data_IF_780432717894
#
_entry.id   IF_780432717894
#
_cell.length_a   1.000
_cell.length_b   1.000
_cell.length_c   1.000
_cell.angle_alpha   90.00
_cell.angle_beta   90.00
_cell.angle_gamma   90.00
#
_symmetry.space_group_name_H-M   'P 1'
#
loop_
_entity.id
_entity.type
_entity.pdbx_description
1 polymer ?
#
# COMPACT_ATOMS: atom_id res chain seq x y z
N UNK A 1 22.96 -20.00 10.31
CA UNK A 1 21.95 -18.79 10.74
C UNK A 1 20.42 -19.52 11.25
N UNK A 2 19.90 -19.81 10.95
CA UNK A 2 18.28 -19.86 10.93
C UNK A 2 18.57 -21.82 11.51
N UNK A 3 19.55 -22.60 10.66
CA UNK A 3 19.53 -23.90 11.01
C UNK A 3 20.22 -24.42 12.44
N UNK A 4 20.67 -23.31 12.81
CA UNK A 4 21.37 -23.31 13.87
C UNK A 4 20.99 -23.98 15.00
N UNK A 5 20.95 -24.82 16.37
CA UNK A 5 20.55 -25.18 17.24
C UNK A 5 20.65 -23.86 17.91
N UNK A 6 19.66 -23.54 18.32
CA UNK A 6 19.14 -22.44 19.75
C UNK A 6 18.71 -21.14 19.17
N UNK A 7 18.30 -21.28 17.21
CA UNK A 7 18.17 -20.14 16.81
C UNK A 7 16.53 -19.60 17.93
N UNK A 8 17.13 -18.05 18.09
CA UNK A 8 15.74 -17.34 17.59
C UNK A 8 16.13 -16.35 17.06
N UNK A 9 14.45 -15.96 16.28
CA UNK A 9 14.51 -15.37 15.71
C UNK A 9 14.37 -13.79 16.12
N UNK A 10 14.75 -12.97 15.09
CA UNK A 10 15.11 -11.66 15.61
C UNK A 10 13.97 -10.94 14.99
N UNK A 11 13.96 -9.47 15.29
CA UNK A 11 12.46 -8.57 14.44
C UNK A 11 13.19 -8.20 13.34
N UNK A 12 14.05 -8.26 12.19
CA UNK A 12 14.14 -8.71 11.04
C UNK A 12 13.73 -9.94 10.27
N UNK A 13 13.77 -11.06 11.16
CA UNK A 13 13.54 -12.52 10.74
C UNK A 13 12.08 -12.43 10.94
N UNK A 14 11.09 -11.96 11.89
CA UNK A 14 10.28 -11.66 12.22
C UNK A 14 9.06 -11.14 10.60
N UNK A 15 9.64 -10.11 10.33
CA UNK A 15 8.92 -8.58 9.41
C UNK A 15 9.34 -9.53 8.10
N UNK A 16 10.47 -10.24 7.88
CA UNK A 16 10.43 -11.33 6.33
C UNK A 16 9.94 -12.53 6.65
N UNK A 17 9.19 -12.69 7.36
CA UNK A 17 8.60 -14.47 7.41
C UNK A 17 6.96 -13.75 6.87
N UNK A 18 6.67 -15.05 5.90
CA UNK A 18 5.70 -14.61 5.24
C UNK A 18 4.17 -15.50 5.51
N UNK A 19 3.28 -14.89 6.49
CA UNK A 19 2.46 -15.40 7.09
C UNK A 19 0.92 -14.77 5.89
N UNK A 20 0.48 -15.44 5.84
CA UNK A 20 -0.80 -14.83 4.20
C UNK A 20 -1.93 -14.42 5.86
N UNK A 21 -2.04 -13.55 5.69
CA UNK A 21 -3.43 -12.90 6.74
C UNK A 21 -4.39 -13.42 5.94
N UNK A 22 -5.47 -14.47 6.66
CA UNK A 22 -7.11 -14.48 6.49
C UNK A 22 -7.77 -13.73 7.17
N UNK A 23 -9.24 -13.57 6.76
CA UNK A 23 -9.75 -12.95 8.19
C UNK A 23 -9.44 -11.07 8.15
N UNK A 24 -9.86 -10.92 8.81
CA UNK A 24 -9.67 -9.31 9.50
C UNK A 24 -9.41 -9.57 10.61
N UNK A 25 -7.61 -8.89 11.09
CA UNK A 25 -7.47 -8.76 12.25
C UNK A 25 -7.48 -6.87 12.80
N UNK A 26 -7.57 -7.19 14.23
CA UNK A 26 -7.70 -5.69 14.93
C UNK A 26 -7.14 -5.38 15.86
N UNK A 27 -5.71 -3.96 15.59
CA UNK A 27 -4.90 -3.92 16.08
C UNK A 27 -5.29 -2.65 16.77
N UNK A 28 -5.24 -2.45 18.32
CA UNK A 28 -4.78 -1.16 19.00
C UNK A 28 -4.06 -0.96 19.76
N UNK A 29 -3.37 0.36 19.26
CA UNK A 29 -2.32 1.20 19.66
C UNK A 29 -2.39 2.86 19.99
N UNK A 30 -1.21 3.30 20.51
CA UNK A 30 -1.52 4.75 20.78
C UNK A 30 -0.39 5.41 20.46
N UNK A 31 -0.17 6.68 19.70
CA UNK A 31 0.89 7.32 19.34
C UNK A 31 0.76 8.63 19.67
N UNK A 32 1.67 9.55 20.18
CA UNK A 32 1.87 11.21 20.11
C UNK A 32 0.13 11.62 20.72
N UNK A 33 -0.33 10.63 21.78
CA UNK A 33 -1.46 10.71 22.15
C UNK A 33 -2.80 10.59 21.84
N UNK A 34 -2.53 10.00 20.39
CA UNK A 34 -4.04 9.56 19.42
C UNK A 34 -3.88 7.88 19.48
N UNK A 35 -4.84 7.38 19.78
CA UNK A 35 -5.46 5.99 19.66
C UNK A 35 -6.38 5.65 18.29
N UNK A 36 -4.83 4.72 18.03
CA UNK A 36 -5.29 3.80 16.45
C UNK A 36 -5.84 2.73 16.83
N UNK A 37 -7.36 2.34 15.63
CA UNK A 37 -7.59 1.35 15.81
C UNK A 37 -7.40 0.81 14.29
N UNK A 38 -6.26 0.08 13.80
CA UNK A 38 -6.00 -0.72 12.45
C UNK A 38 -6.68 -1.70 12.11
N UNK A 39 -7.17 -2.24 11.18
CA UNK A 39 -7.68 -3.19 10.54
C UNK A 39 -6.94 -4.11 9.28
N UNK A 40 -6.20 -4.99 9.67
CA UNK A 40 -5.64 -5.30 8.86
C UNK A 40 -6.63 -6.81 7.73
N UNK A 41 -6.58 -6.28 6.89
CA UNK A 41 -7.58 -7.50 6.09
C UNK A 41 -6.63 -8.06 4.73
N UNK A 42 -7.17 -9.46 4.61
CA UNK A 42 -6.50 -10.36 3.60
C UNK A 42 -6.87 -9.51 2.57
N UNK A 43 -5.92 -9.55 1.22
CA UNK A 43 -5.85 -9.27 0.28
C UNK A 43 -5.71 -9.85 -1.28
N UNK A 44 -6.07 -11.14 -0.41
CA UNK A 44 -6.06 -12.34 -1.88
C UNK A 44 -7.79 -12.28 -2.32
N UNK A 45 -8.29 -12.44 -3.71
CA UNK A 45 -9.68 -12.48 -3.62
C UNK A 45 -10.62 -12.90 -3.22
N UNK A 46 -10.17 -14.35 -2.71
CA UNK A 46 -10.81 -14.58 -1.37
C UNK A 46 -11.35 -14.16 -0.16
N UNK A 47 -10.86 -13.58 0.22
CA UNK A 47 -10.84 -12.52 1.58
C UNK A 47 -11.46 -11.22 1.36
N UNK A 48 -11.45 -10.73 0.11
CA UNK A 48 -12.05 -9.04 -0.10
C UNK A 48 -13.77 -9.39 -0.09
N UNK A 49 -14.63 -10.10 -0.15
CA UNK A 49 -15.27 -10.72 0.46
C UNK A 49 -15.69 -9.96 1.56
N UNK A 50 -15.22 -9.90 3.25
CA UNK A 50 -15.14 -9.76 3.98
C UNK A 50 -14.67 -8.32 4.67
N UNK A 51 -14.11 -7.66 3.22
CA UNK A 51 -14.04 -6.01 3.62
C UNK A 51 -14.93 -4.94 4.38
N UNK A 52 -16.33 -5.60 3.49
CA UNK A 52 -17.32 -4.74 4.17
C UNK A 52 -17.76 -4.56 5.53
N UNK A 53 -17.40 -5.44 6.40
CA UNK A 53 -17.40 -5.51 7.43
C UNK A 53 -16.60 -4.23 7.82
N UNK A 54 -15.76 -3.66 7.24
CA UNK A 54 -14.78 -2.57 8.18
C UNK A 54 -15.17 -0.96 7.29
N UNK A 55 -16.19 -1.15 6.54
CA UNK A 55 -16.17 0.35 5.15
C UNK A 55 -16.55 1.12 5.98
N UNK A 56 -17.55 0.94 7.34
CA UNK A 56 -18.29 2.49 8.34
C UNK A 56 -17.21 2.67 9.15
N UNK A 57 -17.21 4.26 9.39
CA UNK A 57 -16.23 4.83 10.15
C UNK A 57 -14.89 4.94 9.65
N UNK A 58 -14.52 4.70 8.78
CA UNK A 58 -13.33 4.98 8.21
C UNK A 58 -12.72 6.13 7.93
N UNK A 59 -11.70 6.48 8.67
CA UNK A 59 -11.12 7.86 9.16
C UNK A 59 -9.75 8.07 7.43
N UNK A 60 -9.01 6.78 7.51
CA UNK A 60 -8.26 6.80 6.14
C UNK A 60 -8.01 5.42 5.61
N UNK A 61 -7.70 4.82 4.80
CA UNK A 61 -7.58 3.76 3.86
C UNK A 61 -5.85 3.86 3.84
N UNK A 62 -5.09 2.89 4.42
CA UNK A 62 -3.89 2.52 3.84
C UNK A 62 -4.21 1.79 2.69
N UNK A 63 -3.35 1.61 1.52
CA UNK A 63 -3.18 0.80 0.42
C UNK A 63 -1.61 0.62 -0.11
N UNK A 64 -1.76 -0.93 -0.07
CA UNK A 64 -0.33 -1.09 -0.06
C UNK A 64 0.00 -1.78 -1.48
N UNK A 65 0.22 -0.87 -2.30
CA UNK A 65 1.29 -1.80 -3.93
C UNK A 65 1.92 -2.36 -3.93
N UNK A 66 2.82 -3.43 -4.44
CA UNK A 66 3.92 -3.89 -4.78
C UNK A 66 4.68 -3.58 -5.79
N UNK A 67 5.22 -2.30 -5.84
CA UNK A 67 6.55 -1.63 -6.84
C UNK A 67 6.98 -3.04 -7.72
N UNK A 68 7.59 -4.10 -7.23
CA UNK A 68 8.30 -5.27 -7.43
C UNK A 68 7.64 -5.99 -8.20
N UNK A 69 6.19 -5.93 -8.29
CA UNK A 69 5.30 -7.12 -8.64
C UNK A 69 4.99 -6.21 -10.20
N UNK A 70 5.78 -5.63 -11.30
CA UNK A 70 5.34 -5.69 -12.66
C UNK A 70 5.55 -6.75 -13.64
N UNK A 71 6.59 -7.52 -12.86
CA UNK A 71 6.76 -8.73 -13.78
C UNK A 71 6.33 -9.95 -13.61
N UNK A 72 5.12 -10.15 -12.55
CA UNK A 72 4.99 -10.91 -11.46
C UNK A 72 3.16 -11.27 -11.99
N UNK A 73 2.71 -12.67 -12.05
CA UNK A 73 1.42 -12.94 -12.47
C UNK A 73 1.10 -13.50 -10.80
N UNK A 74 0.07 -13.42 -10.34
CA UNK A 74 -1.21 -13.90 -9.37
C UNK A 74 -0.56 -15.34 -8.93
N UNK A 75 -0.86 -15.34 -7.74
CA UNK A 75 -0.66 -16.74 -7.35
C UNK A 75 -1.42 -17.82 -7.55
N UNK A 76 -2.93 -17.10 -7.65
CA UNK A 76 -4.40 -17.15 -7.71
C UNK A 76 -4.91 -17.76 -9.29
N UNK A 77 -4.15 -17.09 -9.91
CA UNK A 77 -4.11 -16.65 -11.58
C UNK A 77 -2.78 -16.18 -12.25
N UNK A 78 -2.36 -17.71 -13.45
CA UNK A 78 -1.20 -17.22 -13.75
C UNK A 78 -1.36 -16.51 -15.20
N UNK A 79 -2.23 -16.00 -15.51
CA UNK A 79 -2.60 -15.19 -16.80
C UNK A 79 -2.59 -13.71 -16.59
N UNK A 80 -3.63 -13.53 -15.07
CA UNK A 80 -3.27 -12.10 -14.57
C UNK A 80 -1.91 -11.74 -14.16
N UNK A 81 -1.43 -10.42 -14.75
CA UNK A 81 -0.31 -9.33 -14.08
C UNK A 81 -0.67 -9.26 -12.60
N UNK A 82 -0.03 -9.32 -11.60
CA UNK A 82 -0.01 -8.42 -10.38
C UNK A 82 -0.42 -6.79 -10.04
N UNK A 83 0.50 -6.23 -10.73
CA UNK A 83 0.56 -4.43 -11.27
C UNK A 83 -1.06 -4.27 -11.37
N UNK A 84 -1.27 -4.86 -12.57
CA UNK A 84 -2.63 -4.60 -13.09
C UNK A 84 -3.83 -5.04 -12.57
N UNK A 85 -4.08 -6.12 -11.75
CA UNK A 85 -4.50 -6.75 -10.30
C UNK A 85 -4.81 -5.74 -9.40
N UNK A 86 -3.33 -4.92 -9.27
CA UNK A 86 -3.27 -4.06 -7.98
C UNK A 86 -3.98 -2.65 -8.53
N UNK A 87 -3.96 -1.97 -9.48
CA UNK A 87 -5.06 -1.14 -10.19
C UNK A 87 -5.58 -1.48 -10.23
N UNK A 88 -6.54 -2.49 -10.70
CA UNK A 88 -7.98 -2.49 -10.75
C UNK A 88 -8.40 -2.72 -9.45
N UNK A 89 -8.30 -3.14 -8.23
CA UNK A 89 -8.38 -3.12 -7.01
C UNK A 89 -7.96 -1.72 -6.11
N UNK A 90 -7.22 -1.07 -6.57
CA UNK A 90 -7.08 0.27 -6.29
C UNK A 90 -8.14 1.09 -6.99
N UNK A 91 -8.28 1.38 -8.03
CA UNK A 91 -9.49 1.59 -8.98
C UNK A 91 -10.56 1.84 -7.99
N UNK A 92 -11.19 0.13 -7.65
CA UNK A 92 -12.69 -0.09 -7.50
C UNK A 92 -13.00 0.20 -5.67
N UNK A 93 -11.20 0.49 -4.62
CA UNK A 93 -11.36 1.20 -3.90
C UNK A 93 -11.48 2.89 -3.60
N UNK A 94 -10.68 3.37 -4.86
CA UNK A 94 -10.24 5.00 -4.54
C UNK A 94 -11.61 5.45 -4.91
N UNK A 95 -12.71 4.67 -6.10
CA UNK A 95 -13.89 5.26 -6.43
C UNK A 95 -15.13 4.62 -6.12
N UNK A 96 -14.86 3.97 -4.70
CA UNK A 96 -15.97 3.32 -3.59
C UNK A 96 -16.96 4.73 -3.29
N UNK A 97 -18.21 4.49 -3.38
CA UNK A 97 -19.26 4.94 -2.70
C UNK A 97 -18.95 5.17 -1.31
N UNK A 98 -18.73 4.70 -0.21
CA UNK A 98 -18.46 4.35 1.14
C UNK A 98 -16.98 5.35 1.58
N UNK A 99 -16.20 5.32 0.60
CA UNK A 99 -14.80 6.18 0.67
C UNK A 99 -15.12 7.48 -0.43
N UNK A 100 -15.58 7.39 -0.62
CA UNK A 100 -15.93 8.80 -1.09
C UNK A 100 -15.38 10.29 -0.55
N UNK A 101 -15.27 10.17 0.61
CA UNK A 101 -14.38 11.38 1.43
C UNK A 101 -12.94 10.50 1.85
N UNK A 102 -13.21 9.41 1.85
CA UNK A 102 -12.49 9.11 2.77
C UNK A 102 -10.66 9.18 2.44
N UNK A 103 -10.16 9.94 3.03
CA UNK A 103 -8.11 9.82 2.33
C UNK A 103 -7.91 8.45 1.94
N UNK A 104 -6.76 8.36 1.09
CA UNK A 104 -6.02 7.44 1.08
C UNK A 104 -4.35 7.34 1.23
N UNK A 105 -3.99 6.54 1.78
CA UNK A 105 -2.41 6.69 2.09
C UNK A 105 -1.91 5.76 0.95
N UNK A 106 -1.49 5.40 -0.32
CA UNK A 106 -0.79 4.68 -1.41
C UNK A 106 0.66 4.47 -0.53
N UNK A 107 1.17 3.15 -0.52
CA UNK A 107 2.22 2.77 0.17
C UNK A 107 2.54 1.68 -1.77
N UNK A 108 3.63 2.64 -2.23
CA UNK A 108 4.03 1.75 -3.44
C UNK A 108 5.35 1.19 -2.59
N UNK A 109 5.10 -0.09 -1.71
CA UNK A 109 6.23 -1.27 -0.81
C UNK A 109 7.17 -1.83 -2.40
N UNK A 110 7.90 -2.51 -1.33
CA UNK A 110 8.98 -2.88 -1.96
C UNK A 110 10.28 -2.32 -3.05
N UNK A 111 9.95 -1.41 -2.33
CA UNK A 111 11.19 0.02 -3.46
C UNK A 111 12.36 -0.81 -3.68
N UNK A 112 12.71 -0.93 -2.38
CA UNK A 112 14.31 -2.10 -2.37
C UNK A 112 14.27 -2.88 -3.14
N UNK A 113 13.43 -3.75 -3.61
CA UNK A 113 13.68 -4.80 -4.62
C UNK A 113 13.49 -4.43 -6.47
N UNK A 114 12.53 -3.63 -6.02
CA UNK A 114 11.95 -2.76 -7.67
C UNK A 114 13.28 -2.19 -7.84
N UNK A 115 14.55 -1.34 -6.86
CA UNK A 115 15.56 -0.63 -8.02
C UNK A 115 16.25 -1.81 -8.06
N UNK A 116 16.09 -3.08 -7.60
CA UNK A 116 17.63 -4.38 -8.21
C UNK A 116 17.05 -4.91 -9.45
N UNK A 117 15.34 -4.92 -9.61
CA UNK A 117 14.12 -5.19 -11.08
C UNK A 117 14.56 -4.56 -11.96
N UNK A 118 14.51 -3.51 -11.70
CA UNK A 118 14.50 -2.17 -13.09
C UNK A 118 15.32 -2.22 -13.44
N UNK A 119 16.68 -2.71 -13.03
CA UNK A 119 17.93 -2.51 -14.26
C UNK A 119 17.95 -3.88 -14.97
N UNK A 120 17.09 -5.07 -14.93
CA UNK A 120 17.14 -6.18 -15.28
C UNK A 120 16.23 -6.24 -16.07
N UNK A 121 14.95 -5.65 -15.65
CA UNK A 121 13.29 -6.18 -16.50
C UNK A 121 12.73 -4.70 -16.86
N UNK A 122 12.51 -4.40 -17.91
CA UNK A 122 12.28 -2.86 -18.19
C UNK A 122 10.72 -3.06 -18.41
N UNK A 123 10.64 -1.55 -17.89
CA UNK A 123 8.67 -1.35 -17.20
C UNK A 123 7.92 -1.75 -18.18
N UNK A 124 8.07 -2.04 -19.44
CA UNK A 124 7.18 -1.63 -20.81
C UNK A 124 7.05 -3.53 -21.02
N UNK A 125 7.10 -4.32 -20.10
CA UNK A 125 6.97 -5.66 -20.16
C UNK A 125 5.07 -5.29 -19.25
N UNK A 126 5.18 -4.65 -18.36
CA UNK A 126 3.68 -4.70 -17.46
C UNK A 126 2.99 -3.02 -18.52
N UNK A 127 3.55 -1.94 -18.69
CA UNK A 127 3.13 -0.67 -19.48
C UNK A 127 3.46 -0.31 -20.97
N UNK A 128 3.17 -1.17 -21.96
CA UNK A 128 4.49 -1.41 -23.08
C UNK A 128 3.82 0.21 -23.75
N UNK A 129 3.16 1.14 -23.47
CA UNK A 129 3.18 2.68 -23.67
C UNK A 129 3.87 3.45 -22.90
N UNK A 130 4.66 2.92 -21.83
CA UNK A 130 5.85 3.36 -21.24
C UNK A 130 7.07 3.63 -22.60
N UNK A 131 7.54 4.42 -22.62
CA UNK A 131 8.82 5.27 -23.52
C UNK A 131 9.88 5.62 -22.37
N UNK A 132 10.02 5.78 -21.33
CA UNK A 132 10.85 6.61 -20.55
C UNK A 132 11.99 5.73 -19.80
N UNK A 133 13.13 6.42 -19.16
CA UNK A 133 14.18 5.85 -18.82
C UNK A 133 14.24 4.48 -18.01
N UNK A 134 14.66 3.18 -18.10
CA UNK A 134 14.47 2.55 -16.78
C UNK A 134 15.08 2.48 -15.78
N UNK A 135 15.11 3.74 -14.91
CA UNK A 135 15.98 4.20 -13.82
C UNK A 135 14.69 3.48 -12.85
N UNK A 136 15.39 3.71 -11.57
CA UNK A 136 14.35 4.04 -10.45
C UNK A 136 13.27 5.29 -10.17
N UNK A 137 13.59 6.02 -10.45
CA UNK A 137 12.82 7.31 -10.57
C UNK A 137 12.05 7.00 -11.50
N UNK A 138 12.43 7.55 -12.48
CA UNK A 138 11.48 7.15 -13.75
C UNK A 138 10.16 6.37 -13.73
N UNK A 139 10.73 4.86 -14.05
CA UNK A 139 9.61 3.90 -13.52
C UNK A 139 8.98 3.79 -12.50
N UNK A 140 9.44 4.02 -11.64
CA UNK A 140 8.42 3.97 -10.01
C UNK A 140 7.63 5.03 -10.11
N UNK A 141 7.77 6.67 -10.32
CA UNK A 141 6.93 7.69 -10.65
C UNK A 141 6.15 7.10 -11.94
N UNK A 142 6.31 6.85 -12.85
CA UNK A 142 5.24 6.37 -13.80
C UNK A 142 4.27 5.42 -13.32
N UNK A 143 5.02 4.24 -12.43
CA UNK A 143 3.58 3.82 -11.66
C UNK A 143 2.85 4.05 -10.54
N UNK A 144 3.73 5.15 -9.49
CA UNK A 144 2.95 6.51 -9.58
C UNK A 144 1.90 6.35 -9.73
N UNK A 145 2.02 7.62 -10.97
CA UNK A 145 1.08 7.77 -11.90
C UNK A 145 0.03 7.22 -12.08
N UNK A 146 -0.15 6.23 -12.54
CA UNK A 146 -0.83 4.93 -13.19
C UNK A 146 -1.81 4.84 -11.94
N UNK A 147 -1.36 4.72 -10.28
CA UNK A 147 -2.45 4.72 -9.01
C UNK A 147 -3.29 6.03 -9.62
N UNK A 148 -2.38 7.22 -9.08
CA UNK A 148 -2.91 8.54 -9.04
C UNK A 148 -4.10 8.87 -9.78
N UNK A 149 -3.66 8.68 -11.21
CA UNK A 149 -4.88 9.14 -12.34
C UNK A 149 -6.07 7.90 -12.04
N UNK A 150 -6.20 6.97 -11.33
CA UNK A 150 -7.53 6.58 -11.00
C UNK A 150 -8.58 7.11 -10.40
N UNK A 151 -7.96 8.30 -9.25
CA UNK A 151 -8.59 9.40 -8.75
C UNK A 151 -9.83 9.77 -9.68
N UNK A 152 -11.15 9.40 -9.55
CA UNK A 152 -11.84 10.23 -10.22
C UNK A 152 -12.26 11.51 -9.41
N UNK A 153 -11.98 12.24 -8.42
CA UNK A 153 -12.23 12.80 -7.30
C UNK A 153 -11.29 13.57 -6.67
N UNK A 154 -10.21 13.79 -7.99
CA UNK A 154 -8.95 14.34 -7.75
C UNK A 154 -9.05 15.95 -7.00
N UNK A 155 -10.15 16.80 -6.86
CA UNK A 155 -10.77 17.88 -6.02
C UNK A 155 -11.28 17.92 -4.83
N UNK A 156 -11.85 16.70 -4.69
CA UNK A 156 -12.59 16.47 -3.28
C UNK A 156 -11.31 15.62 -2.55
N UNK A 157 -10.78 15.02 -2.94
CA UNK A 157 -10.11 13.70 -2.19
C UNK A 157 -8.41 13.06 -3.06
N UNK A 158 -7.88 13.67 -1.57
CA UNK A 158 -6.29 13.55 -2.10
C UNK A 158 -6.05 12.42 -1.80
N UNK A 159 -4.86 11.76 -3.05
CA UNK A 159 -4.30 10.47 -2.33
C UNK A 159 -2.83 10.78 -1.81
N UNK A 160 -2.13 10.74 -0.65
CA UNK A 160 -0.82 10.77 -0.33
C UNK A 160 0.20 9.27 -1.03
N UNK A 161 0.70 9.47 -1.44
CA UNK A 161 1.76 8.63 -2.45
C UNK A 161 3.29 8.44 -1.58
N UNK A 162 3.56 7.51 -1.44
CA UNK A 162 5.20 7.30 -0.77
C UNK A 162 5.81 5.98 -1.46
N UNK A 163 7.02 6.12 -1.84
CA UNK A 163 7.58 4.93 -1.84
C UNK A 163 8.19 4.14 -0.57
N UNK A 164 8.13 3.16 -0.21
CA UNK A 164 8.39 2.61 0.93
C UNK A 164 8.80 1.17 0.85
N UNK A 165 9.91 0.94 1.84
CA UNK A 165 10.05 -0.37 2.45
C UNK A 165 9.51 -0.70 3.31
N UNK A 166 8.27 -1.68 3.54
CA UNK A 166 7.90 -2.09 5.12
C UNK A 166 9.10 -3.13 5.74
N UNK A 167 9.99 -3.45 6.00
CA UNK A 167 10.79 -3.84 6.63
C UNK A 167 11.53 -3.07 6.98
N UNK A 168 11.58 -1.72 6.66
CA UNK A 168 12.45 -0.90 7.11
C UNK A 168 11.50 0.11 8.39
N UNK A 169 11.57 -0.12 9.05
CA UNK A 169 10.63 0.30 10.17
C UNK A 169 10.85 1.92 10.56
N UNK A 170 12.30 2.40 9.91
CA UNK A 170 12.14 3.88 10.30
C UNK A 170 11.31 4.13 9.30
N UNK A 171 11.53 3.92 7.63
CA UNK A 171 10.75 4.23 6.85
C UNK A 171 9.43 4.40 6.60
N UNK A 172 8.56 3.21 7.50
CA UNK A 172 7.54 3.41 7.74
C UNK A 172 7.41 4.02 8.85
N UNK A 173 7.74 4.19 9.75
CA UNK A 173 7.68 5.39 10.96
C UNK A 173 7.69 6.59 10.12
N UNK A 174 8.62 7.11 9.53
CA UNK A 174 8.46 8.60 9.04
C UNK A 174 7.43 8.39 8.10
N UNK A 175 6.88 7.61 7.10
CA UNK A 175 5.60 7.78 6.40
C UNK A 175 4.40 8.03 7.31
N UNK A 176 4.33 7.46 8.28
CA UNK A 176 3.34 7.15 9.41
C UNK A 176 2.57 8.63 9.80
N UNK A 177 3.82 9.23 10.15
CA UNK A 177 4.12 10.16 11.41
C UNK A 177 3.36 11.43 10.11
N UNK A 178 4.25 11.72 8.82
CA UNK A 178 4.21 12.43 8.02
C UNK A 178 2.37 12.74 7.74
N UNK A 179 2.08 11.66 7.44
CA UNK A 179 0.81 11.11 6.73
C UNK A 179 -0.04 11.25 7.79
N UNK A 180 -0.03 11.13 9.52
CA UNK A 180 -1.02 10.83 10.42
C UNK A 180 -1.12 12.51 10.61
N UNK A 181 0.12 13.24 10.36
CA UNK A 181 -0.23 14.86 10.66
C UNK A 181 -1.05 15.46 10.07
N UNK A 182 -0.87 15.18 9.00
CA UNK A 182 -1.78 16.00 7.69
C UNK A 182 -3.18 15.21 7.56
N UNK A 183 -3.75 13.82 7.71
CA UNK A 183 -5.70 14.00 7.83
C UNK A 183 -5.61 13.85 9.03
N UNK A 184 -5.05 14.47 10.32
CA UNK A 184 -5.79 14.61 11.67
C UNK A 184 -5.80 16.36 11.42
N UNK A 185 -4.99 17.22 10.62
CA UNK A 185 -5.14 18.42 9.92
C UNK A 185 -6.08 18.38 9.61
N UNK A 186 -6.89 17.68 8.44
CA UNK A 186 -7.87 17.77 7.56
C UNK A 186 -8.90 17.60 8.50
N UNK A 187 -9.45 16.49 9.46
CA UNK A 187 -10.53 16.19 10.18
C UNK A 187 -10.44 16.91 11.13
N UNK A 188 -9.58 17.37 11.47
CA UNK A 188 -9.93 18.51 12.83
C UNK A 188 -10.63 20.16 12.13
N UNK A 189 -10.49 20.31 10.84
CA UNK A 189 -10.76 21.01 9.53
C UNK A 189 -12.11 20.93 9.72
N UNK A 190 -12.65 19.70 9.26
CA UNK A 190 -13.90 19.33 8.92
C UNK A 190 -15.05 19.37 10.03
N UNK A 191 -14.46 18.65 11.56
CA UNK A 191 -14.85 19.08 13.02
C UNK A 191 -14.85 20.57 13.15
N UNK A 192 -14.90 21.19 12.41
CA UNK A 192 -14.77 22.59 12.98
C UNK A 192 -13.91 23.30 14.00
N UNK A 193 -12.73 22.62 14.29
CA UNK A 193 -11.60 23.40 15.42
C UNK A 193 -10.72 23.75 14.79
N UNK A 194 -10.57 24.03 13.77
CA UNK A 194 -9.54 25.49 13.01
C UNK A 194 -10.36 26.52 12.41
#
# INVERSE_FOLDING_TARGET
RITAPGYLPNEQDVLRSRVKTTGIIETKFSVKDLNFRMFDVGGQRSERKKWIHCFEGVTCIIFCGALSAYDMVLVEDDEVNRMHESLHLFNSICNHKFFAATSIILFLNKKDLFEEKIKKVHLSICFPDYDGPNTFEDAGNYIKTQFLDLNMRKDVKEIYSHMTCATDTQNVKFVFDAVTDVIIKENLKDCGLF
#
